data_IF_640161470786
#
_entry.id   IF_640161470786
#
_cell.length_a   1.000
_cell.length_b   1.000
_cell.length_c   1.000
_cell.angle_alpha   90.00
_cell.angle_beta   90.00
_cell.angle_gamma   90.00
#
_symmetry.space_group_name_H-M   'P 1'
#
loop_
_entity.id
_entity.type
_entity.pdbx_description
1 polymer ?
#
# COMPACT_ATOMS: atom_id res chain seq x y z
N UNK A 1 16.89 -37.10 -33.71
CA UNK A 1 17.53 -35.52 -33.72
C UNK A 1 16.58 -34.40 -33.44
N UNK A 2 16.31 -34.04 -32.49
CA UNK A 2 15.50 -32.65 -32.56
C UNK A 2 15.87 -31.37 -32.76
N UNK A 3 15.90 -30.36 -33.45
CA UNK A 3 16.92 -29.17 -34.28
C UNK A 3 16.37 -28.32 -32.54
N UNK A 4 17.70 -27.41 -32.03
CA UNK A 4 17.43 -26.56 -31.05
C UNK A 4 16.71 -25.49 -31.20
N UNK A 5 15.61 -25.47 -30.69
CA UNK A 5 14.07 -24.69 -30.73
C UNK A 5 15.35 -22.99 -30.32
N UNK A 6 15.61 -22.51 -31.27
CA UNK A 6 15.95 -20.86 -31.47
C UNK A 6 15.64 -19.95 -30.72
N UNK A 7 15.78 -19.50 -29.62
CA UNK A 7 14.94 -18.09 -28.93
C UNK A 7 15.09 -17.16 -29.67
N UNK A 8 13.45 -16.43 -29.91
CA UNK A 8 13.59 -15.12 -31.14
C UNK A 8 14.56 -13.98 -30.74
N UNK A 9 15.05 -13.36 -31.52
CA UNK A 9 15.72 -11.91 -31.04
C UNK A 9 14.67 -11.07 -30.74
N UNK A 10 14.13 -10.47 -29.58
CA UNK A 10 12.66 -9.86 -29.15
C UNK A 10 13.69 -8.39 -29.59
N UNK A 11 13.03 -7.26 -30.30
CA UNK A 11 13.17 -6.55 -30.79
C UNK A 11 13.48 -5.55 -29.42
N UNK A 12 14.09 -4.33 -29.33
CA UNK A 12 14.40 -3.20 -28.52
C UNK A 12 12.84 -2.71 -28.42
N UNK A 13 11.80 -2.35 -28.82
CA UNK A 13 10.31 -2.21 -28.94
C UNK A 13 9.55 -2.93 -28.18
N UNK A 14 10.01 -4.44 -27.77
CA UNK A 14 9.13 -5.05 -27.25
C UNK A 14 9.87 -5.08 -25.78
N UNK A 15 11.02 -4.84 -25.10
CA UNK A 15 10.89 -4.50 -23.79
C UNK A 15 10.19 -2.90 -22.93
N UNK A 16 9.79 -2.54 -23.58
CA UNK A 16 9.27 -1.35 -23.25
C UNK A 16 7.86 -1.82 -22.53
N UNK A 17 6.97 -2.21 -23.28
CA UNK A 17 5.63 -2.82 -23.49
C UNK A 17 5.26 -4.19 -22.43
N UNK A 18 6.66 -4.77 -21.73
CA UNK A 18 6.83 -5.73 -21.38
C UNK A 18 7.71 -5.32 -19.69
N UNK A 19 6.96 -4.24 -18.56
CA UNK A 19 7.92 -3.97 -17.80
C UNK A 19 8.80 -5.79 -16.99
N UNK A 20 9.93 -5.14 -16.83
CA UNK A 20 10.85 -6.12 -16.36
C UNK A 20 10.58 -7.55 -15.93
N UNK A 21 10.47 -8.97 -16.88
CA UNK A 21 10.20 -10.12 -16.41
C UNK A 21 10.11 -11.24 -15.50
N UNK A 22 10.72 -10.70 -14.20
CA UNK A 22 11.23 -11.21 -13.28
C UNK A 22 10.01 -11.21 -12.29
N UNK A 23 10.35 -11.74 -11.18
CA UNK A 23 9.56 -12.45 -10.03
C UNK A 23 9.59 -10.33 -9.15
N UNK A 24 8.58 -10.87 -8.36
CA UNK A 24 8.34 -9.42 -7.76
C UNK A 24 9.37 -9.41 -6.76
N UNK A 25 9.80 -8.38 -6.31
CA UNK A 25 10.90 -8.25 -5.08
C UNK A 25 9.83 -7.99 -3.70
N UNK A 26 10.52 -8.07 -2.93
CA UNK A 26 9.54 -7.71 -1.38
C UNK A 26 9.25 -6.19 -1.49
N UNK A 27 10.47 -5.77 -1.67
CA UNK A 27 9.69 -3.78 -1.82
C UNK A 27 9.13 -3.86 -2.73
N UNK A 28 8.60 -4.09 -3.88
CA UNK A 28 7.61 -4.80 -5.11
C UNK A 28 6.50 -4.75 -4.43
N UNK A 29 5.91 -5.99 -3.79
CA UNK A 29 5.34 -6.06 -3.39
C UNK A 29 4.47 -5.25 -1.95
N UNK A 30 5.08 -5.21 -1.25
CA UNK A 30 5.04 -3.83 -0.34
C UNK A 30 4.74 -3.10 -0.60
N UNK A 31 4.99 -2.26 -1.39
CA UNK A 31 4.34 -0.89 -2.50
C UNK A 31 2.87 -1.50 -2.82
N UNK A 32 2.91 -2.41 -3.18
CA UNK A 32 1.93 -2.80 -4.05
C UNK A 32 0.65 -2.99 -3.46
N UNK A 33 1.15 -4.01 -2.25
CA UNK A 33 0.08 -3.98 -0.71
C UNK A 33 -0.21 -2.80 -0.31
N UNK A 34 0.82 -2.01 -0.25
CA UNK A 34 -0.03 -0.39 0.79
C UNK A 34 -0.34 0.41 -0.17
N UNK A 35 -0.11 0.43 -1.21
CA UNK A 35 -1.14 1.16 -2.36
C UNK A 35 -2.58 0.44 -2.37
N UNK A 36 -3.03 -0.75 -2.54
CA UNK A 36 -3.72 -1.36 -2.41
C UNK A 36 -4.87 -1.40 -1.21
N UNK A 37 -4.10 -0.97 0.23
CA UNK A 37 -5.08 -0.87 1.62
C UNK A 37 -5.48 0.73 1.82
N UNK A 38 -4.00 1.72 1.02
CA UNK A 38 -4.19 2.82 1.66
C UNK A 38 -5.30 3.89 0.80
N UNK A 39 -5.44 3.15 -0.62
CA UNK A 39 -6.70 3.51 -1.39
C UNK A 39 -7.69 2.68 -0.92
N UNK A 40 -7.85 1.42 -0.55
CA UNK A 40 -9.38 1.07 0.25
C UNK A 40 -9.54 1.88 1.42
N UNK A 41 -8.49 2.24 2.66
CA UNK A 41 -8.95 3.19 3.27
C UNK A 41 -9.40 4.19 2.86
N UNK A 42 -8.78 4.91 1.93
CA UNK A 42 -9.53 6.10 1.20
C UNK A 42 -11.05 6.06 0.79
N UNK A 43 -11.50 4.78 0.47
CA UNK A 43 -12.87 4.77 -0.55
C UNK A 43 -13.41 4.42 1.36
N UNK A 44 -12.88 3.71 2.23
CA UNK A 44 -13.84 3.06 3.40
C UNK A 44 -14.93 4.69 3.81
N UNK A 45 -16.28 4.07 4.09
CA UNK A 45 -17.26 5.05 3.94
C UNK A 45 -16.80 5.60 5.55
N UNK A 46 -17.44 6.55 5.26
CA UNK A 46 -17.52 7.75 7.14
C UNK A 46 -18.61 7.06 7.86
N UNK A 47 -19.45 6.37 7.44
CA UNK A 47 -20.59 5.95 8.22
C UNK A 47 -20.68 4.41 7.55
N UNK A 48 -19.60 3.74 8.12
CA UNK A 48 -19.51 2.23 7.46
C UNK A 48 -20.58 1.12 8.23
N UNK A 49 -20.77 0.06 7.83
CA UNK A 49 -21.78 -0.44 8.15
C UNK A 49 -20.91 -1.59 8.98
N UNK A 50 -21.75 -2.93 9.85
CA UNK A 50 -21.19 -3.85 11.14
C UNK A 50 -20.49 -4.51 10.23
N UNK A 51 -20.99 -5.01 9.07
CA UNK A 51 -20.13 -5.86 8.18
C UNK A 51 -19.15 -5.03 7.39
N UNK A 52 -19.13 -4.28 7.06
CA UNK A 52 -17.89 -3.57 6.60
C UNK A 52 -16.44 -2.90 7.59
N UNK A 53 -17.38 -3.18 8.86
CA UNK A 53 -16.34 -3.34 10.05
C UNK A 53 -15.82 -4.12 10.47
N UNK A 54 -16.42 -5.37 10.11
CA UNK A 54 -15.94 -6.66 10.30
C UNK A 54 -14.89 -7.05 9.46
N UNK A 55 -15.46 -6.90 8.25
CA UNK A 55 -14.60 -7.51 7.04
C UNK A 55 -12.81 -6.36 6.95
N UNK A 56 -12.78 -5.30 7.08
CA UNK A 56 -11.63 -4.58 6.94
C UNK A 56 -10.89 -5.24 8.44
N UNK A 57 -11.38 -5.62 9.88
CA UNK A 57 -10.24 -5.89 10.73
C UNK A 57 -10.29 -7.44 10.30
N UNK A 58 -10.75 -8.34 9.31
CA UNK A 58 -10.57 -9.55 9.04
C UNK A 58 -9.56 -9.53 8.22
N UNK A 59 -9.74 -8.98 6.99
CA UNK A 59 -8.53 -8.46 6.03
C UNK A 59 -7.08 -8.22 6.45
N UNK A 60 -6.89 -7.44 7.61
CA UNK A 60 -6.00 -6.67 8.41
C UNK A 60 -5.64 -8.14 9.17
N UNK A 61 -6.33 -8.94 9.84
CA UNK A 61 -5.60 -10.00 10.54
C UNK A 61 -5.51 -11.11 9.38
N UNK A 62 -6.16 -11.93 7.97
CA UNK A 62 -5.86 -12.39 6.76
C UNK A 62 -4.26 -12.17 6.51
N UNK A 63 -4.11 -10.91 6.37
CA UNK A 63 -2.84 -10.11 5.84
C UNK A 63 -1.33 -10.94 6.90
N UNK A 64 -2.04 -10.42 8.33
CA UNK A 64 -0.88 -10.52 9.17
C UNK A 64 -0.72 -12.29 8.85
N UNK A 65 -1.12 -13.19 8.32
CA UNK A 65 -1.08 -14.68 8.28
C UNK A 65 -1.02 -15.18 7.05
N UNK A 66 -0.88 -14.61 5.71
CA UNK A 66 -1.23 -14.89 4.50
C UNK A 66 -0.17 -13.76 3.79
N UNK A 67 0.06 -13.34 4.03
CA UNK A 67 1.02 -11.95 3.75
C UNK A 67 2.54 -13.08 3.11
N UNK A 68 2.56 -13.22 1.57
CA UNK A 68 4.09 -13.64 0.98
C UNK A 68 5.06 -13.76 1.95
N UNK A 69 5.63 -12.64 2.39
CA UNK A 69 6.70 -12.21 2.80
C UNK A 69 6.49 -12.75 4.12
N UNK A 70 7.24 -13.81 5.32
CA UNK A 70 6.72 -14.42 5.93
C UNK A 70 7.50 -13.58 7.59
N UNK A 71 8.56 -13.24 6.97
CA UNK A 71 9.56 -12.03 8.45
C UNK A 71 8.16 -10.67 8.56
N UNK A 72 7.87 -10.47 7.13
CA UNK A 72 6.81 -9.23 7.37
C UNK A 72 5.18 -9.82 8.08
N UNK A 73 5.16 -10.84 7.31
CA UNK A 73 3.98 -11.33 8.32
C UNK A 73 4.12 -11.21 10.08
N UNK A 74 4.71 -11.54 10.41
CA UNK A 74 4.93 -12.45 12.22
C UNK A 74 4.94 -10.66 12.11
N UNK A 75 6.00 -9.94 11.83
CA UNK A 75 5.96 -8.34 12.24
C UNK A 75 4.57 -7.62 12.18
N UNK A 76 3.92 -7.82 11.02
CA UNK A 76 2.66 -7.11 11.34
C UNK A 76 1.98 -7.60 12.26
N UNK A 77 1.78 -8.98 12.88
CA UNK A 77 1.10 -9.73 13.53
C UNK A 77 1.53 -9.03 14.98
N UNK A 78 2.68 -8.31 15.23
CA UNK A 78 3.11 -8.13 16.55
C UNK A 78 2.95 -6.62 16.29
N UNK A 79 2.71 -6.05 15.54
CA UNK A 79 2.07 -4.41 15.02
C UNK A 79 0.31 -4.82 15.84
N UNK A 80 -0.12 -5.49 14.88
CA UNK A 80 -1.35 -5.47 15.18
C UNK A 80 -1.89 -5.88 16.77
N UNK A 81 -1.08 -6.48 16.97
CA UNK A 81 -1.57 -6.77 19.05
C UNK A 81 -1.61 -5.67 19.41
N UNK A 82 -0.27 -4.60 19.61
CA UNK A 82 -0.49 -3.45 20.04
C UNK A 82 -1.02 -2.39 19.31
N UNK A 83 -1.97 -2.02 18.07
CA UNK A 83 -2.45 -1.44 17.11
C UNK A 83 -3.76 -1.91 16.83
N UNK A 84 -4.70 -2.72 17.66
CA UNK A 84 -6.01 -3.18 17.25
C UNK A 84 -6.39 -1.93 16.13
N UNK A 85 -7.21 -2.52 15.10
CA UNK A 85 -7.49 -2.07 13.99
C UNK A 85 -9.11 -0.77 14.54
N UNK A 86 -9.05 -0.11 14.05
CA UNK A 86 -9.50 1.40 14.03
C UNK A 86 -10.71 0.94 12.58
N UNK A 87 -11.70 1.05 12.99
CA UNK A 87 -12.76 0.80 11.75
C UNK A 87 -13.72 1.97 11.90
N UNK A 88 -13.89 2.56 12.41
CA UNK A 88 -15.28 3.58 13.08
C UNK A 88 -15.56 3.96 12.17
N UNK A 89 -15.20 4.86 10.92
CA UNK A 89 -15.04 5.64 9.82
C UNK A 89 -13.84 5.79 8.82
N UNK A 90 -13.83 6.17 8.11
CA UNK A 90 -13.08 6.29 6.78
C UNK A 90 -12.05 7.39 7.47
N UNK A 91 -12.48 8.16 7.92
CA UNK A 91 -11.15 9.02 9.16
C UNK A 91 -9.80 7.87 10.17
N UNK A 92 -10.69 7.40 10.77
CA UNK A 92 -10.32 6.65 11.84
C UNK A 92 -9.19 5.51 11.21
N UNK A 93 -9.89 4.83 9.96
CA UNK A 93 -9.31 3.84 9.52
C UNK A 93 -8.01 3.70 8.51
N UNK A 94 -8.01 5.09 8.07
CA UNK A 94 -6.93 6.26 6.72
C UNK A 94 -5.56 6.21 7.69
N UNK A 95 -5.92 7.44 9.24
CA UNK A 95 -5.26 7.32 10.32
C UNK A 95 -4.36 6.18 10.85
N UNK A 96 -5.70 5.02 11.50
CA UNK A 96 -4.68 4.00 11.95
C UNK A 96 -4.05 2.97 10.73
N UNK A 97 -4.36 3.23 9.88
CA UNK A 97 -3.33 2.92 8.49
C UNK A 97 -1.97 3.52 8.63
N UNK A 98 -2.45 4.72 8.45
CA UNK A 98 -0.90 5.57 8.12
C UNK A 98 -0.18 5.48 9.13
N UNK A 99 -0.66 5.45 10.66
CA UNK A 99 0.18 4.82 11.68
C UNK A 99 0.92 3.57 11.83
N UNK A 100 0.43 3.06 11.62
CA UNK A 100 0.88 1.45 11.36
C UNK A 100 1.78 1.24 10.38
N UNK A 101 1.59 1.89 9.16
CA UNK A 101 2.86 1.96 7.90
C UNK A 101 3.95 2.67 8.84
N UNK A 102 3.49 3.64 9.06
CA UNK A 102 4.55 3.98 9.75
C UNK A 102 5.60 3.33 11.23
N UNK A 103 5.06 2.48 11.55
CA UNK A 103 5.72 1.82 12.67
C UNK A 103 6.36 0.36 11.94
N UNK A 104 6.14 0.37 10.48
CA UNK A 104 6.96 -0.35 9.26
C UNK A 104 8.36 0.30 9.14
N UNK A 105 7.76 1.79 8.61
CA UNK A 105 8.87 2.99 8.06
C UNK A 105 10.21 2.94 9.14
N UNK A 106 9.06 3.07 10.50
CA UNK A 106 10.81 2.97 11.47
C UNK A 106 11.43 1.66 11.62
N UNK A 107 11.02 0.57 11.88
CA UNK A 107 11.67 -0.45 11.52
C UNK A 107 12.70 -0.68 10.42
N UNK A 108 12.23 -0.39 9.27
CA UNK A 108 13.47 0.37 8.24
C UNK A 108 13.70 1.33 7.95
N UNK A 109 14.09 2.12 9.01
CA UNK A 109 14.85 3.41 8.82
C UNK A 109 14.42 4.34 7.79
N UNK A 110 13.08 4.14 7.48
CA UNK A 110 12.45 5.26 6.49
C UNK A 110 11.78 6.59 7.33
N UNK A 111 11.93 7.41 6.43
CA UNK A 111 11.28 8.46 6.43
C UNK A 111 9.71 8.69 7.31
N UNK A 112 9.40 9.40 8.07
CA UNK A 112 8.32 9.08 8.73
C UNK A 112 6.78 10.07 8.31
N UNK A 113 5.90 9.24 7.55
CA UNK A 113 5.06 9.91 6.75
C UNK A 113 4.15 11.13 7.35
N UNK A 114 3.56 12.09 7.17
CA UNK A 114 3.10 12.82 7.84
C UNK A 114 1.60 12.57 7.77
N UNK A 115 0.35 11.86 8.51
CA UNK A 115 -0.65 11.37 8.60
C UNK A 115 -1.57 12.58 8.16
N UNK A 116 -1.43 14.06 8.67
CA UNK A 116 -2.08 14.83 8.26
C UNK A 116 -2.52 14.68 6.58
N UNK A 117 -1.59 14.42 6.17
CA UNK A 117 -1.48 14.17 4.70
C UNK A 117 -2.03 13.10 3.98
N UNK A 118 -2.72 12.34 5.07
CA UNK A 118 -3.01 10.80 3.77
C UNK A 118 -4.36 10.64 3.28
N UNK A 119 -4.58 11.77 3.60
CA UNK A 119 -6.41 11.66 2.48
C UNK A 119 -5.44 12.19 1.26
N UNK A 120 -4.86 12.97 1.53
CA UNK A 120 -4.20 14.37 -0.07
C UNK A 120 -3.19 13.23 -0.86
N UNK A 121 -2.38 12.54 0.03
CA UNK A 121 -1.69 11.43 -1.07
C UNK A 121 -2.54 10.01 -1.85
N UNK A 122 -4.23 9.61 -0.98
CA UNK A 122 -4.76 8.51 -1.47
C UNK A 122 -5.88 8.84 -1.25
N UNK A 123 -6.54 10.36 -1.62
CA UNK A 123 -7.65 10.10 -1.40
C UNK A 123 -8.79 9.78 -2.10
N UNK A 124 -10.35 10.01 -1.82
CA UNK A 124 -11.48 9.31 -2.54
C UNK A 124 -11.52 9.39 -4.34
N UNK A 125 -11.30 8.34 -4.68
CA UNK A 125 -11.25 7.96 -6.21
C UNK A 125 -12.02 9.53 -7.02
N UNK A 126 -13.43 10.02 -6.64
CA UNK A 126 -13.76 11.13 -6.73
C UNK A 126 -13.51 12.14 -6.10
N UNK A 127 -11.95 12.87 -6.84
CA UNK A 127 -11.84 14.27 -6.61
C UNK A 127 -12.63 15.27 -7.69
N UNK A 128 -13.52 15.72 -7.16
CA UNK A 128 -14.45 16.94 -7.98
C UNK A 128 -13.63 17.84 -8.47
N UNK A 129 -12.96 18.24 -9.30
CA UNK A 129 -12.10 19.55 -9.56
C UNK A 129 -10.98 19.61 -9.00
N UNK A 130 -10.55 18.52 -8.34
CA UNK A 130 -8.94 18.17 -7.48
C UNK A 130 -8.75 19.13 -6.39
N UNK A 131 -10.16 19.25 -5.88
CA UNK A 131 -10.16 20.12 -4.63
C UNK A 131 -9.45 19.16 -3.45
N UNK A 132 -9.37 18.01 -3.42
CA UNK A 132 -8.28 17.42 -2.38
C UNK A 132 -7.01 17.17 -2.51
N UNK A 133 -6.51 18.39 -4.06
CA UNK A 133 -4.88 18.23 -4.19
C UNK A 133 -4.37 19.17 -3.08
N UNK A 134 -3.66 18.50 -2.14
CA UNK A 134 -2.56 19.57 -1.33
C UNK A 134 -1.79 20.02 -1.93
N UNK A 135 -1.59 21.53 -2.06
CA UNK A 135 -0.73 22.55 -2.50
C UNK A 135 0.75 21.84 -1.89
N UNK A 136 0.88 21.06 -2.79
CA UNK A 136 2.71 20.83 -2.05
C UNK A 136 3.33 22.43 -2.57
N UNK A 137 4.05 22.93 -1.61
CA UNK A 137 4.99 23.57 -1.61
C UNK A 137 6.13 23.46 -2.22
N UNK A 138 6.29 23.01 -3.31
CA UNK A 138 7.66 22.56 -3.95
C UNK A 138 9.19 23.38 -3.27
N UNK A 139 9.28 23.46 -2.47
CA UNK A 139 10.46 23.82 -2.03
C UNK A 139 11.25 22.82 -1.76
N UNK A 140 12.48 22.99 -3.12
CA UNK A 140 13.39 22.19 -3.32
C UNK A 140 14.55 21.66 -2.22
N UNK A 141 14.11 20.74 -1.14
CA UNK A 141 15.18 20.03 -0.54
C UNK A 141 15.96 19.51 -1.57
N UNK A 142 17.17 19.77 -2.02
CA UNK A 142 17.98 19.30 -2.67
C UNK A 142 18.90 20.18 -3.34
N UNK A 143 19.68 20.67 -2.11
CA UNK A 143 20.75 21.17 -2.40
C UNK A 143 22.02 20.13 -1.58
#
# INVERSE_FOLDING_TARGET
MTPPISNPKISSTTREFYGSAGPVTKEGLGRATWTFLHTLAAQYPDNPTRQQKKDVKELMSILSRMYPCKECANHFQEILRSNPVQAGSHAEFSQWLCHVHNTVNRSLNKVVFPCERVDARWGKLECEQRACDVLGSTTSFWK
#
